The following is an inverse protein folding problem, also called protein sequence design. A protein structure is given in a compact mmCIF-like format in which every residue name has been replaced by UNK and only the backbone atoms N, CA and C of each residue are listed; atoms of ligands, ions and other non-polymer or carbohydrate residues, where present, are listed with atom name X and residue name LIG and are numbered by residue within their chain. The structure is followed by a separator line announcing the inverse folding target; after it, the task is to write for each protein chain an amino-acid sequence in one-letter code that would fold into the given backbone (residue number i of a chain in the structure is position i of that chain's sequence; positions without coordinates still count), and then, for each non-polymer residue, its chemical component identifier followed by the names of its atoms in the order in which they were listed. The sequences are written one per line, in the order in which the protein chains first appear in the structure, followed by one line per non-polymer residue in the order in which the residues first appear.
data_IF_234120579639
#
_entry.id   IF_234120579639
#
_cell.length_a   1.000
_cell.length_b   1.000
_cell.length_c   1.000
_cell.angle_alpha   90.00
_cell.angle_beta   90.00
_cell.angle_gamma   90.00
#
_symmetry.space_group_name_H-M   'P 1'
#
loop_
_entity.id
_entity.type
_entity.pdbx_description
1 polymer ?
#
# COMPACT_ATOMS: atom_id res chain seq x y z
N UNK A 1 0.08 -26.02 0.00
CA UNK A 1 1.42 -25.41 0.86
C UNK A 1 0.92 -24.25 1.65
N UNK A 2 0.53 -24.04 2.91
CA UNK A 2 -0.35 -23.39 3.68
C UNK A 2 0.04 -22.26 3.65
N UNK A 3 0.97 -21.80 3.30
CA UNK A 3 1.48 -20.15 3.29
C UNK A 3 0.38 -19.25 2.36
N UNK A 4 0.35 -19.69 1.58
CA UNK A 4 -0.41 -19.17 0.36
C UNK A 4 -2.13 -19.00 0.62
N UNK A 5 -2.37 -19.68 1.11
CA UNK A 5 -4.46 -20.49 1.28
C UNK A 5 -4.54 -19.14 2.47
N UNK A 6 -3.81 -19.21 3.20
CA UNK A 6 -4.00 -17.57 4.11
C UNK A 6 -3.86 -16.31 3.64
N UNK A 7 -3.59 -15.56 2.34
CA UNK A 7 -3.83 -14.30 1.52
C UNK A 7 -5.17 -14.56 1.05
N UNK A 8 -6.33 -15.58 1.24
CA UNK A 8 -7.25 -15.49 0.49
C UNK A 8 -8.72 -15.47 1.75
N UNK A 9 -8.49 -15.13 2.66
CA UNK A 9 -8.99 -14.78 3.94
C UNK A 9 -10.14 -13.84 2.99
N UNK A 10 -11.75 -13.42 3.29
CA UNK A 10 -12.43 -12.46 2.83
C UNK A 10 -12.17 -11.18 3.51
N UNK A 11 -10.65 -11.19 4.38
CA UNK A 11 -10.09 -9.84 5.26
C UNK A 11 -9.40 -9.55 3.82
N UNK A 12 -8.35 -10.41 3.09
CA UNK A 12 -7.78 -9.69 1.55
C UNK A 12 -8.76 -9.87 0.60
N UNK A 13 -9.80 -9.83 0.23
CA UNK A 13 -10.81 -9.55 -0.72
C UNK A 13 -11.15 -7.82 0.05
N UNK A 14 -11.24 -7.80 1.04
CA UNK A 14 -11.79 -6.55 1.54
C UNK A 14 -10.56 -5.90 1.49
N UNK A 15 -9.52 -6.08 1.73
CA UNK A 15 -7.94 -5.18 1.68
C UNK A 15 -7.84 -5.03 0.00
N UNK A 16 -8.40 -5.48 -0.70
CA UNK A 16 -8.12 -5.13 -2.19
C UNK A 16 -8.52 -3.90 -3.05
N UNK A 17 -10.28 -3.74 -2.37
CA UNK A 17 -11.17 -2.41 -2.75
C UNK A 17 -10.73 -1.64 -1.78
N UNK A 18 -9.89 -1.85 -0.57
CA UNK A 18 -9.03 -0.48 0.21
C UNK A 18 -8.29 0.09 -0.57
N UNK A 19 -7.01 -0.37 -1.81
CA UNK A 19 -6.73 0.20 -2.25
C UNK A 19 -6.49 0.66 -3.66
N UNK A 20 -7.84 0.77 -3.62
CA UNK A 20 -8.34 0.78 -5.41
C UNK A 20 -9.22 1.95 -5.44
N UNK A 21 -8.16 2.94 -5.22
CA UNK A 21 -8.55 4.71 -5.67
C UNK A 21 -7.43 4.28 -6.93
N UNK A 22 -8.04 5.05 -7.83
CA UNK A 22 -6.84 5.45 -9.58
C UNK A 22 -5.57 6.39 -8.36
N UNK A 23 -5.56 6.68 -8.06
CA UNK A 23 -4.38 7.82 -7.50
C UNK A 23 -3.84 7.29 -6.87
N UNK A 24 -4.10 6.21 -5.73
CA UNK A 24 -2.65 5.56 -5.07
C UNK A 24 -2.55 4.66 -5.86
N UNK A 25 -2.93 4.11 -6.77
CA UNK A 25 -2.35 3.22 -7.88
C UNK A 25 -1.16 3.78 -8.47
N UNK A 26 -1.48 5.21 -9.02
CA UNK A 26 -0.65 6.21 -9.97
C UNK A 26 0.29 6.84 -8.78
N UNK A 27 0.38 6.82 -7.65
CA UNK A 27 1.67 7.25 -6.62
C UNK A 27 2.45 5.78 -6.06
N UNK A 28 1.52 4.43 -6.04
CA UNK A 28 2.37 4.05 -5.74
C UNK A 28 3.10 3.46 -6.52
N UNK A 29 2.81 3.12 -7.99
CA UNK A 29 3.62 2.87 -9.38
C UNK A 29 4.87 4.03 -9.39
N UNK A 30 4.74 5.21 -9.24
CA UNK A 30 5.66 6.35 -9.14
C UNK A 30 6.51 5.72 -7.94
N UNK A 31 6.47 5.11 -6.77
CA UNK A 31 7.56 4.81 -5.84
C UNK A 31 8.23 3.30 -6.05
N UNK A 32 7.40 2.98 -6.60
CA UNK A 32 7.90 1.51 -7.29
C UNK A 32 8.88 1.74 -8.39
N UNK A 33 8.66 2.38 -9.19
CA UNK A 33 9.55 2.87 -10.21
C UNK A 33 10.66 3.37 -9.63
N UNK A 34 10.98 4.38 -8.51
CA UNK A 34 11.57 4.84 -7.63
C UNK A 34 12.96 4.05 -7.43
N UNK A 35 11.96 3.03 -6.31
CA UNK A 35 12.90 1.85 -5.81
C UNK A 35 13.54 0.76 -7.46
N UNK A 36 12.89 0.61 -8.38
CA UNK A 36 13.07 0.43 -9.48
C UNK A 36 14.47 0.75 -9.90
N UNK A 37 14.79 2.00 -10.40
CA UNK A 37 15.70 2.81 -10.90
C UNK A 37 17.06 2.98 -10.24
N UNK A 38 16.66 3.18 -8.48
CA UNK A 38 18.02 2.86 -7.64
C UNK A 38 18.53 1.83 -7.98
N UNK A 39 17.89 -0.01 -7.99
CA UNK A 39 18.56 -0.88 -8.21
C UNK A 39 19.15 -1.20 -9.15
N UNK A 40 18.63 -0.94 -10.50
CA UNK A 40 19.07 -0.65 -11.51
C UNK A 40 20.51 0.24 -11.49
N UNK A 41 20.70 1.57 -11.06
CA UNK A 41 21.90 2.35 -10.86
C UNK A 41 22.99 1.54 -9.67
N UNK A 42 22.64 0.64 -9.57
CA UNK A 42 23.13 -0.56 -8.43
C UNK A 42 23.86 0.40 -6.92
N UNK A 43 22.76 1.33 -6.75
CA UNK A 43 22.78 2.35 -5.53
C UNK A 43 21.60 1.37 -4.38
N UNK A 44 22.40 0.77 -3.65
CA UNK A 44 21.85 -0.05 -2.38
C UNK A 44 20.98 0.60 -1.57
N UNK A 45 21.77 1.81 -0.87
CA UNK A 45 21.30 3.28 -0.12
C UNK A 45 20.33 3.77 -0.98
N UNK A 46 20.08 3.80 -1.78
CA UNK A 46 18.92 4.60 -2.40
C UNK A 46 17.80 4.03 -2.65
N UNK A 47 17.96 2.57 -2.94
CA UNK A 47 16.98 1.46 -3.08
C UNK A 47 16.35 1.18 -1.72
N UNK A 48 17.01 1.17 -0.76
CA UNK A 48 16.38 1.15 0.43
C UNK A 48 15.60 2.22 1.13
N UNK A 49 16.32 3.21 1.23
CA UNK A 49 15.27 4.26 1.28
C UNK A 49 14.00 4.56 0.62
N UNK A 50 14.12 4.47 -0.90
CA UNK A 50 13.01 4.19 -1.52
C UNK A 50 12.21 3.72 -1.30
N UNK A 51 12.51 2.25 -0.70
CA UNK A 51 11.67 1.26 -0.29
C UNK A 51 11.13 1.45 1.24
N UNK A 52 11.71 1.91 2.17
CA UNK A 52 11.47 2.70 3.09
C UNK A 52 10.25 3.80 3.42
N UNK A 53 10.62 5.07 2.03
CA UNK A 53 9.29 5.65 2.09
C UNK A 53 8.18 5.14 1.76
N UNK A 54 7.80 4.18 0.47
CA UNK A 54 7.69 3.71 -0.19
C UNK A 54 6.23 2.84 1.34
N UNK A 55 6.67 1.77 1.93
CA UNK A 55 5.96 1.61 3.28
C UNK A 55 5.54 2.31 3.33
N UNK A 56 6.21 3.32 4.32
CA UNK A 56 5.96 4.05 5.20
C UNK A 56 4.42 5.25 4.37
N UNK A 57 4.52 5.43 3.30
CA UNK A 57 3.50 6.12 2.75
C UNK A 57 1.81 5.41 2.24
N UNK A 58 2.48 3.99 1.98
CA UNK A 58 1.57 3.14 2.41
C UNK A 58 0.54 2.43 3.31
N UNK A 59 1.86 2.50 4.61
CA UNK A 59 0.92 2.57 5.91
C UNK A 59 -0.09 3.69 6.03
N UNK A 60 0.60 4.94 6.12
CA UNK A 60 -0.51 5.79 5.94
C UNK A 60 -1.57 6.69 5.04
N UNK A 61 -1.40 5.87 3.94
CA UNK A 61 -2.72 5.46 2.83
C UNK A 61 -3.57 4.67 3.26
N UNK A 62 -3.04 3.64 4.22
CA UNK A 62 -3.54 2.15 4.82
C UNK A 62 -4.56 3.43 6.07
N UNK A 63 -4.30 3.78 6.86
CA UNK A 63 -4.37 4.19 8.34
C UNK A 63 -5.52 5.36 7.69
N UNK A 64 -5.27 6.11 7.14
CA UNK A 64 -6.53 7.09 6.19
C UNK A 64 -7.99 6.68 6.08
N UNK A 65 -7.47 5.60 5.24
CA UNK A 65 -8.69 5.54 4.53
C UNK A 65 -9.46 4.23 5.57
N UNK A 66 -9.36 4.07 6.96
CA UNK A 66 -9.96 3.27 7.92
C UNK A 66 -10.24 4.31 8.70
N UNK A 67 -9.71 5.11 9.06
CA UNK A 67 -10.51 6.44 9.81
C UNK A 67 -11.85 7.02 9.16
N UNK A 68 -11.79 7.54 7.48
CA UNK A 68 -12.79 7.93 6.94
C UNK A 68 -13.87 7.27 7.55
N UNK A 69 -13.93 6.01 6.98
CA UNK A 69 -14.78 5.13 7.28
C UNK A 69 -15.38 4.41 8.50
N UNK A 70 -14.71 4.83 9.54
CA UNK A 70 -15.30 4.57 10.61
C UNK A 70 -16.10 6.24 10.80
N UNK A 71 -15.58 7.09 10.60
CA UNK A 71 -16.43 8.33 10.32
C UNK A 71 -17.61 7.95 9.33
N UNK A 72 -17.63 7.61 8.41
CA UNK A 72 -18.98 7.32 7.85
C UNK A 72 -19.59 6.44 8.42
N UNK A 73 -19.72 5.35 9.05
CA UNK A 73 -20.20 4.47 9.85
C UNK A 73 -20.91 5.17 10.98
N UNK A 74 -19.97 5.73 11.80
CA UNK A 74 -20.65 6.82 12.89
C UNK A 74 -21.89 7.20 12.39
N UNK A 75 -21.48 8.50 11.11
CA UNK A 75 -22.83 9.29 10.18
C UNK A 75 -24.09 8.66 10.27
N UNK A 76 -23.67 7.48 9.98
CA UNK A 76 -24.49 6.69 9.23
C UNK A 76 -26.03 6.11 10.43
N UNK A 77 -25.43 6.26 11.48
CA UNK A 77 -26.29 5.45 13.30
C UNK A 77 -27.08 6.41 13.67
#
# INVERSE_FOLDING_TARGET
GELFDQRMNPFFERLSVYFENRDSWRIAAEEHRAVRDAIAARDPERAKAAMQHHLRQSQLRFSRNFDERAVAREVAL
#
